data_IF_083804953122
#
_entry.id   IF_083804953122
#
_cell.length_a   1.000
_cell.length_b   1.000
_cell.length_c   1.000
_cell.angle_alpha   90.00
_cell.angle_beta   90.00
_cell.angle_gamma   90.00
#
_symmetry.space_group_name_H-M   'P 1'
#
loop_
_entity.id
_entity.type
_entity.pdbx_description
1 polymer ?
#
# COMPACT_ATOMS: atom_id res chain seq x y z
N UNK A 1 -30.00 -45.93 40.56
CA UNK A 1 -29.72 -45.95 39.32
C UNK A 1 -30.42 -44.53 38.35
N UNK A 2 -29.41 -43.63 38.65
CA UNK A 2 -28.36 -43.43 37.34
C UNK A 2 -28.88 -43.43 35.87
N UNK A 3 -29.45 -42.29 35.30
CA UNK A 3 -28.72 -41.98 34.01
C UNK A 3 -29.72 -40.53 33.50
N UNK A 4 -29.18 -39.41 33.65
CA UNK A 4 -28.89 -38.75 32.62
C UNK A 4 -29.83 -38.08 31.26
N UNK A 5 -29.87 -36.64 31.78
CA UNK A 5 -29.79 -36.04 30.38
C UNK A 5 -29.17 -33.97 30.71
N UNK A 6 -28.50 -33.90 31.35
CA UNK A 6 -27.80 -32.61 30.84
C UNK A 6 -28.19 -32.30 30.07
N UNK A 7 -29.28 -31.02 30.18
CA UNK A 7 -29.29 -29.76 28.92
C UNK A 7 -29.62 -28.56 29.45
N UNK A 8 -28.95 -27.81 30.34
CA UNK A 8 -29.04 -26.61 31.39
C UNK A 8 -27.66 -25.75 31.60
N UNK A 9 -26.42 -26.29 30.48
CA UNK A 9 -25.37 -25.00 30.33
C UNK A 9 -25.08 -24.78 28.55
N UNK A 10 -25.98 -24.00 28.33
CA UNK A 10 -25.86 -23.42 26.62
C UNK A 10 -26.22 -21.74 26.94
N UNK A 11 -27.15 -21.57 27.74
CA UNK A 11 -27.90 -20.16 27.47
C UNK A 11 -27.45 -19.35 28.20
N UNK A 12 -26.16 -18.98 28.78
CA UNK A 12 -25.63 -18.23 29.83
C UNK A 12 -24.55 -17.74 29.24
N UNK A 13 -23.88 -18.17 28.05
CA UNK A 13 -23.14 -17.70 27.52
C UNK A 13 -23.00 -16.58 26.56
N UNK A 14 -24.71 -16.19 25.89
CA UNK A 14 -24.60 -15.41 24.74
C UNK A 14 -25.06 -13.76 25.51
N UNK A 15 -25.47 -13.75 26.51
CA UNK A 15 -25.92 -11.78 27.41
C UNK A 15 -24.63 -11.38 28.16
N UNK A 16 -23.27 -11.77 28.13
CA UNK A 16 -22.10 -11.17 28.90
C UNK A 16 -21.51 -10.60 27.37
N UNK A 17 -21.94 -9.60 26.58
CA UNK A 17 -21.77 -8.64 25.82
C UNK A 17 -22.87 -7.61 25.41
N UNK A 18 -23.09 -7.09 26.23
CA UNK A 18 -23.56 -5.88 26.06
C UNK A 18 -22.45 -4.99 26.70
N UNK A 19 -22.17 -3.94 26.68
CA UNK A 19 -20.93 -3.25 27.04
C UNK A 19 -19.77 -2.86 26.20
N UNK A 20 -19.35 -1.95 25.21
CA UNK A 20 -19.79 -0.71 25.43
C UNK A 20 -20.12 0.19 24.23
N UNK A 21 -20.69 0.55 24.14
CA UNK A 21 -20.96 1.69 22.64
C UNK A 21 -19.90 1.45 21.71
N UNK A 22 -20.58 0.72 20.79
CA UNK A 22 -19.69 1.32 19.16
C UNK A 22 -20.15 2.26 19.00
N UNK A 23 -19.27 3.16 19.24
CA UNK A 23 -19.25 4.85 18.91
C UNK A 23 -20.19 4.09 17.60
N UNK A 24 -20.98 5.33 16.97
CA UNK A 24 -21.29 6.12 15.62
C UNK A 24 -20.36 6.01 14.56
N UNK A 25 -19.83 5.52 13.94
CA UNK A 25 -18.44 5.54 12.67
C UNK A 25 -18.77 6.99 12.32
N UNK A 26 -17.39 7.22 13.86
CA UNK A 26 -17.44 8.41 13.98
C UNK A 26 -17.13 9.25 12.77
N UNK A 27 -17.45 10.05 12.11
CA UNK A 27 -16.62 11.05 10.63
C UNK A 27 -15.94 10.47 10.46
N UNK A 28 -15.28 10.50 9.49
CA UNK A 28 -13.96 10.66 8.70
C UNK A 28 -13.22 11.74 9.39
N UNK A 29 -12.17 11.42 10.04
CA UNK A 29 -11.13 12.61 10.25
C UNK A 29 -10.71 13.23 9.51
N UNK A 30 -10.44 14.66 10.28
CA UNK A 30 -10.50 15.65 9.20
C UNK A 30 -9.25 16.00 8.65
N UNK A 31 -8.44 14.97 8.49
CA UNK A 31 -7.01 14.91 7.65
C UNK A 31 -7.35 14.39 6.25
N UNK A 32 -7.98 14.52 5.85
CA UNK A 32 -9.00 14.13 4.24
C UNK A 32 -8.24 14.23 3.25
N UNK A 33 -6.99 14.52 3.34
CA UNK A 33 -6.32 15.24 2.14
C UNK A 33 -6.14 14.02 0.96
N UNK A 34 -6.18 12.99 1.18
CA UNK A 34 -5.92 11.67 0.82
C UNK A 34 -7.14 10.83 0.53
N UNK A 35 -8.12 11.17 0.61
CA UNK A 35 -9.40 10.24 0.65
C UNK A 35 -9.27 8.68 1.30
N UNK A 36 -10.29 7.68 1.65
CA UNK A 36 -9.94 6.81 2.37
C UNK A 36 -10.08 7.12 3.53
N UNK A 37 -9.93 5.77 4.66
CA UNK A 37 -10.18 5.87 5.65
C UNK A 37 -9.37 5.13 6.75
N UNK A 38 -8.75 5.90 7.77
CA UNK A 38 -7.63 5.46 9.04
C UNK A 38 -8.43 5.83 9.98
N UNK A 39 -9.31 4.52 10.96
CA UNK A 39 -9.75 4.63 12.41
C UNK A 39 -9.40 3.59 13.17
N UNK A 40 -9.00 2.54 12.47
CA UNK A 40 -8.53 1.29 13.34
C UNK A 40 -6.95 1.59 14.07
N UNK A 41 -6.16 2.56 13.27
CA UNK A 41 -4.67 1.92 13.41
C UNK A 41 -4.21 3.52 14.25
N UNK A 42 -4.89 4.46 14.36
CA UNK A 42 -5.51 5.70 14.43
C UNK A 42 -4.40 5.80 16.20
N UNK A 43 -4.40 5.18 17.13
CA UNK A 43 -5.03 5.32 18.20
C UNK A 43 -3.08 4.78 18.71
N UNK A 44 -2.29 4.47 18.13
CA UNK A 44 -1.54 3.10 18.59
C UNK A 44 0.18 3.59 18.63
N UNK A 45 0.15 4.64 18.25
CA UNK A 45 1.73 5.03 17.86
C UNK A 45 2.44 5.66 19.16
N UNK A 46 3.37 5.60 19.11
CA UNK A 46 4.68 6.30 20.85
C UNK A 46 5.64 6.38 19.59
N UNK A 47 6.25 6.30 17.96
CA UNK A 47 7.33 6.87 17.94
C UNK A 47 7.13 7.54 16.83
N UNK A 48 7.76 8.45 16.33
CA UNK A 48 8.05 9.07 14.88
C UNK A 48 9.00 8.99 13.58
N UNK A 49 8.99 9.07 12.84
CA UNK A 49 9.54 8.44 11.43
C UNK A 49 10.60 9.45 12.14
N UNK A 50 12.07 9.10 12.13
CA UNK A 50 12.90 9.76 11.93
C UNK A 50 14.03 9.81 11.00
N UNK A 51 15.05 10.40 10.42
CA UNK A 51 16.29 9.91 9.87
C UNK A 51 16.67 8.86 9.92
N UNK A 52 17.30 8.10 11.08
CA UNK A 52 17.75 7.17 11.62
C UNK A 52 16.90 6.18 10.76
N UNK A 53 15.34 6.13 11.27
CA UNK A 53 14.76 5.07 10.92
C UNK A 53 13.90 5.27 9.52
N UNK A 54 14.06 6.09 8.71
CA UNK A 54 13.43 6.57 7.22
C UNK A 54 13.03 5.81 6.29
N UNK A 55 14.39 5.25 6.04
CA UNK A 55 14.13 4.28 5.01
C UNK A 55 14.11 3.02 5.82
N UNK A 56 13.99 2.02 6.58
CA UNK A 56 13.12 0.52 7.34
C UNK A 56 11.50 1.21 6.71
N UNK A 57 11.15 2.12 7.26
CA UNK A 57 9.98 3.02 7.30
C UNK A 57 9.30 2.98 5.79
N UNK A 58 10.09 3.81 4.77
CA UNK A 58 9.81 3.83 3.59
C UNK A 58 9.84 1.78 2.62
N UNK A 59 11.07 1.36 2.83
CA UNK A 59 10.96 -0.31 2.35
C UNK A 59 9.62 -0.94 2.79
N UNK A 60 9.20 -0.54 4.42
CA UNK A 60 7.66 -1.32 4.87
C UNK A 60 6.84 -0.92 3.68
N UNK A 61 6.26 0.38 3.75
CA UNK A 61 5.46 1.41 2.76
C UNK A 61 5.78 0.44 1.20
N UNK A 62 6.18 0.13 1.19
CA UNK A 62 6.49 -0.09 -0.36
C UNK A 62 6.37 -1.10 -0.28
N UNK A 63 6.67 -2.15 0.47
CA UNK A 63 6.70 -3.56 0.50
C UNK A 63 4.91 -3.98 0.02
N UNK A 64 4.45 -3.16 1.60
CA UNK A 64 2.69 -3.75 1.87
C UNK A 64 1.88 -2.80 0.18
N UNK A 65 2.40 -1.66 -0.48
CA UNK A 65 2.06 -1.16 -1.22
C UNK A 65 1.79 -2.20 -2.43
N UNK A 66 3.26 -2.54 -2.56
CA UNK A 66 3.81 -3.28 -4.28
C UNK A 66 2.79 -4.59 -3.74
N UNK A 67 3.04 -5.54 -2.72
CA UNK A 67 2.27 -6.53 -2.79
C UNK A 67 0.74 -6.56 -2.75
N UNK A 68 -0.01 -5.29 -2.16
CA UNK A 68 -1.72 -4.54 -2.69
C UNK A 68 -1.55 -4.27 -4.61
N UNK A 69 -1.14 -3.66 -4.84
CA UNK A 69 -0.61 -3.37 -6.73
C UNK A 69 -0.45 -4.89 -7.13
N UNK A 70 0.25 -5.43 -6.93
CA UNK A 70 0.47 -7.12 -8.10
C UNK A 70 -0.72 -8.00 -7.56
N UNK A 71 -1.56 -8.13 -6.63
CA UNK A 71 -2.60 -8.51 -6.35
C UNK A 71 -3.66 -8.16 -7.14
N UNK A 72 -3.93 -6.79 -7.14
CA UNK A 72 -4.80 -6.13 -7.78
C UNK A 72 -4.40 -6.31 -9.71
N UNK A 73 -3.49 -6.25 -9.70
CA UNK A 73 -3.40 -6.71 -11.69
C UNK A 73 -3.60 -8.18 -11.39
N UNK A 74 -3.17 -8.71 -10.90
CA UNK A 74 -3.20 -10.14 -11.42
C UNK A 74 -4.76 -10.90 -11.23
N UNK A 75 -5.37 -9.81 -10.65
CA UNK A 75 -7.15 -9.99 -11.16
C UNK A 75 -7.65 -9.36 -12.33
N UNK A 76 -6.68 -8.24 -12.53
CA UNK A 76 -7.21 -7.15 -13.43
C UNK A 76 -6.93 -8.13 -14.94
N UNK A 77 -5.79 -8.76 -14.98
CA UNK A 77 -4.88 -9.50 -15.62
C UNK A 77 -5.58 -10.45 -16.52
N UNK A 78 -7.06 -10.96 -15.75
CA UNK A 78 -8.01 -12.16 -15.88
C UNK A 78 -9.08 -11.99 -17.08
N UNK A 79 -9.29 -10.10 -17.11
CA UNK A 79 -10.23 -9.93 -18.38
C UNK A 79 -9.74 -8.36 -18.96
N UNK A 80 -9.02 -8.39 -19.27
CA UNK A 80 -7.88 -7.26 -20.01
C UNK A 80 -9.21 -6.84 -20.70
N UNK A 81 -8.89 -5.36 -20.58
CA UNK A 81 -9.83 -4.44 -21.75
C UNK A 81 -10.66 -4.29 -20.58
N UNK A 82 -10.94 -4.44 -19.78
CA UNK A 82 -12.17 -4.09 -18.86
C UNK A 82 -11.99 -3.52 -18.01
N UNK A 83 -13.11 -2.54 -17.68
CA UNK A 83 -12.80 -1.55 -15.81
C UNK A 83 -12.95 -2.87 -14.95
N UNK A 84 -11.82 -2.74 -13.81
CA UNK A 84 -12.40 -3.61 -12.54
C UNK A 84 -12.49 -3.25 -11.59
N UNK A 85 -12.84 -3.34 -10.73
CA UNK A 85 -13.23 -2.75 -9.14
C UNK A 85 -12.18 -4.11 -8.40
N UNK A 86 -11.60 -4.43 -7.94
CA UNK A 86 -10.76 -5.32 -7.15
C UNK A 86 -10.86 -4.78 -5.54
N UNK A 87 -11.90 -5.54 -4.70
CA UNK A 87 -11.39 -5.41 -3.67
C UNK A 87 -10.18 -6.17 -2.85
N UNK A 88 -9.43 -6.18 -1.89
CA UNK A 88 -8.29 -6.56 -1.43
C UNK A 88 -8.79 -6.59 0.08
N UNK A 89 -8.37 -7.36 1.01
CA UNK A 89 -8.50 -8.13 2.16
C UNK A 89 -7.51 -7.51 3.04
N UNK A 90 -7.37 -6.82 3.82
CA UNK A 90 -5.93 -6.92 4.62
C UNK A 90 -6.36 -8.00 5.97
N UNK A 91 -4.99 -8.65 6.26
CA UNK A 91 -5.05 -9.70 6.69
C UNK A 91 -5.26 -9.26 8.42
N UNK A 92 -5.35 -7.78 8.53
CA UNK A 92 -6.10 -7.81 10.21
C UNK A 92 -6.93 -7.13 10.17
N UNK A 93 -7.12 -5.81 9.63
CA UNK A 93 -8.49 -5.38 9.23
C UNK A 93 -8.35 -4.28 8.18
N UNK A 94 -9.37 -3.90 8.01
CA UNK A 94 -9.89 -3.16 6.69
C UNK A 94 -9.93 -3.61 5.24
N UNK A 95 -9.80 -3.08 4.08
CA UNK A 95 -9.39 -3.58 2.43
C UNK A 95 -8.65 -2.10 1.60
N UNK A 96 -8.02 -2.46 0.63
CA UNK A 96 -7.91 -1.46 -0.26
C UNK A 96 -9.20 -1.92 -1.85
N UNK A 97 -9.51 -1.27 -1.86
CA UNK A 97 -10.44 -0.68 -3.29
C UNK A 97 -9.28 -0.21 -4.43
N UNK A 98 -8.82 -1.04 -5.84
CA UNK A 98 -8.83 -0.33 -6.78
C UNK A 98 -9.64 -0.76 -8.02
N UNK A 99 -9.15 0.08 -8.89
CA UNK A 99 -10.15 0.41 -9.82
C UNK A 99 -8.74 0.82 -10.92
N UNK A 100 -8.91 -0.12 -12.17
CA UNK A 100 -7.94 -0.35 -13.08
C UNK A 100 -8.58 -1.27 -14.25
N UNK A 101 -7.93 -0.83 -15.54
CA UNK A 101 -7.91 -1.25 -16.65
C UNK A 101 -6.75 -1.48 -16.53
N UNK A 102 -6.43 -2.82 -16.93
CA UNK A 102 -4.96 -3.55 -17.89
C UNK A 102 -5.32 -3.26 -19.70
N UNK A 103 -4.34 -2.45 -20.14
CA UNK A 103 -4.76 -2.53 -21.25
C UNK A 103 -4.15 -4.15 -22.23
N UNK A 104 -4.71 -4.84 -22.92
CA UNK A 104 -4.96 -6.35 -23.12
C UNK A 104 -3.33 -6.61 -23.71
N UNK A 105 -3.64 -6.95 -24.86
CA UNK A 105 -1.98 -7.35 -25.83
C UNK A 105 -1.18 -5.63 -25.72
N UNK A 106 -0.22 -5.80 -25.65
CA UNK A 106 0.72 -4.92 -25.39
C UNK A 106 1.56 -4.80 -26.82
N UNK A 107 1.43 -3.34 -27.19
CA UNK A 107 1.84 -3.05 -28.79
C UNK A 107 2.61 -3.95 -29.48
N UNK A 108 3.01 -4.46 -30.43
CA UNK A 108 3.56 -5.06 -31.19
C UNK A 108 5.26 -4.28 -31.35
N UNK A 109 5.41 -3.08 -30.99
CA UNK A 109 6.80 -2.67 -30.39
C UNK A 109 5.96 -1.45 -28.93
N UNK A 110 6.78 -1.67 -28.10
CA UNK A 110 6.26 -0.59 -27.17
C UNK A 110 5.88 -1.31 -25.53
N UNK A 111 5.49 0.01 -24.88
CA UNK A 111 5.35 -0.54 -23.10
C UNK A 111 4.00 0.11 -23.16
N UNK A 112 2.78 -0.49 -22.58
CA UNK A 112 1.67 -0.37 -22.55
C UNK A 112 1.40 0.38 -20.88
N UNK A 113 0.91 1.87 -21.00
CA UNK A 113 0.50 2.77 -20.00
C UNK A 113 -0.68 1.93 -19.61
N UNK A 114 -0.64 2.14 -18.31
CA UNK A 114 -1.71 1.64 -17.62
C UNK A 114 -1.91 2.37 -16.10
N UNK A 115 -2.73 3.14 -15.48
CA UNK A 115 -3.34 4.08 -14.32
C UNK A 115 -4.08 3.07 -13.69
N UNK A 116 -3.66 3.37 -12.03
CA UNK A 116 -4.50 1.97 -10.91
C UNK A 116 -4.94 3.53 -10.04
N UNK A 117 -5.69 3.63 -9.97
CA UNK A 117 -6.31 4.46 -8.25
C UNK A 117 -6.08 3.28 -7.37
N UNK A 118 -5.58 3.08 -5.99
CA UNK A 118 -6.32 2.49 -4.83
C UNK A 118 -6.74 3.45 -3.55
N UNK A 119 -7.53 2.82 -3.33
CA UNK A 119 -8.63 3.54 -1.99
C UNK A 119 -8.03 1.86 -0.67
N UNK A 120 -7.48 2.95 0.10
CA UNK A 120 -7.46 2.12 1.40
C UNK A 120 -8.01 2.61 2.42
N UNK A 121 -8.57 1.78 3.19
CA UNK A 121 -9.56 2.13 4.20
C UNK A 121 -9.01 1.11 5.74
N UNK A 122 -8.11 1.51 6.57
CA UNK A 122 -7.84 0.53 7.63
C UNK A 122 -7.45 -0.03 7.03
N UNK A 123 -6.66 -0.22 6.08
CA UNK A 123 -5.63 -1.51 5.49
C UNK A 123 -4.39 -1.90 6.44
N UNK A 124 -4.47 -3.38 6.69
CA UNK A 124 -2.92 -3.81 7.12
C UNK A 124 -2.87 -5.37 6.48
N UNK A 125 -1.99 -5.52 6.56
CA UNK A 125 -1.37 -7.33 5.93
C UNK A 125 -0.70 -7.36 7.14
N UNK A 126 -0.14 -6.75 8.09
CA UNK A 126 1.23 -7.15 9.05
C UNK A 126 0.75 -6.79 10.23
N UNK A 127 -0.36 -5.98 10.76
CA UNK A 127 -1.21 -5.30 12.09
C UNK A 127 0.25 -4.15 12.65
N UNK A 128 1.21 -3.67 12.21
CA UNK A 128 1.91 -2.97 12.83
C UNK A 128 2.02 -1.79 11.77
N UNK A 129 1.36 -1.84 10.29
CA UNK A 129 0.97 -0.66 9.64
C UNK A 129 -0.34 -0.55 9.00
N UNK A 130 -0.78 0.46 9.16
CA UNK A 130 -2.33 0.27 8.75
C UNK A 130 -2.18 1.97 7.75
N UNK A 131 -2.81 1.43 6.66
CA UNK A 131 -3.01 2.73 5.58
C UNK A 131 -4.65 3.25 5.53
N UNK A 132 -4.71 4.31 5.48
CA UNK A 132 -5.67 5.16 5.10
C UNK A 132 -5.38 6.32 4.20
N UNK A 133 -5.87 6.19 3.19
CA UNK A 133 -5.21 6.88 1.64
C UNK A 133 -5.91 6.53 0.46
N UNK A 134 -5.16 7.37 -0.75
CA UNK A 134 -5.40 6.90 -2.00
C UNK A 134 -4.19 6.82 -2.57
N UNK A 135 -3.41 6.08 -3.20
CA UNK A 135 -1.72 5.97 -3.83
C UNK A 135 -2.54 6.00 -5.39
N UNK A 136 -2.10 6.43 -6.49
CA UNK A 136 -2.35 6.59 -7.52
C UNK A 136 -1.05 5.48 -8.46
N UNK A 137 -1.14 4.67 -8.76
CA UNK A 137 -0.09 3.95 -9.72
C UNK A 137 -0.47 4.12 -11.46
N UNK A 138 1.05 4.63 -11.92
CA UNK A 138 1.11 4.75 -13.23
C UNK A 138 2.33 3.88 -13.65
N UNK A 139 2.08 2.86 -14.65
CA UNK A 139 3.09 2.28 -15.14
C UNK A 139 2.80 1.68 -16.30
N UNK A 140 4.26 1.06 -16.72
CA UNK A 140 4.81 0.18 -17.66
C UNK A 140 4.50 -1.05 -17.67
N UNK A 141 4.07 -1.80 -18.47
CA UNK A 141 4.22 -3.49 -18.23
C UNK A 141 5.31 -3.90 -19.83
N UNK A 142 6.23 -5.09 -19.84
CA UNK A 142 6.61 -5.74 -20.71
C UNK A 142 6.23 -7.18 -20.20
N UNK A 143 6.51 -8.05 -21.73
CA UNK A 143 6.48 -9.28 -21.42
C UNK A 143 7.85 -10.19 -21.27
N UNK A 144 8.22 -10.56 -20.18
CA UNK A 144 9.14 -11.29 -19.86
C UNK A 144 9.13 -13.01 -19.67
N UNK A 145 9.35 -13.68 -20.68
CA UNK A 145 9.06 -14.77 -20.85
C UNK A 145 7.26 -15.78 -21.33
N UNK A 146 7.08 -14.64 -21.73
CA UNK A 146 5.24 -14.50 -21.97
C UNK A 146 4.86 -14.62 -20.76
N UNK A 147 5.42 -14.02 -19.76
CA UNK A 147 4.53 -13.29 -18.61
C UNK A 147 4.49 -11.60 -18.86
N UNK A 148 3.46 -11.08 -18.52
CA UNK A 148 3.09 -10.04 -18.21
C UNK A 148 4.31 -9.55 -16.76
N UNK A 149 4.77 -8.33 -16.57
CA UNK A 149 5.76 -8.36 -15.99
C UNK A 149 5.70 -6.51 -15.37
N UNK A 150 5.80 -5.75 -14.81
CA UNK A 150 5.86 -4.51 -14.33
C UNK A 150 7.16 -3.92 -14.54
N UNK A 151 7.53 -3.11 -15.33
CA UNK A 151 8.60 -2.61 -15.69
C UNK A 151 9.00 -1.06 -15.39
N UNK A 152 8.47 -0.62 -15.40
CA UNK A 152 7.79 1.08 -14.85
C UNK A 152 6.92 1.26 -13.88
N UNK A 153 6.72 1.34 -12.49
CA UNK A 153 5.52 1.75 -11.21
C UNK A 153 5.92 3.03 -10.73
N UNK A 154 5.27 3.85 -10.85
CA UNK A 154 5.01 5.26 -10.36
C UNK A 154 4.10 5.71 -9.65
N UNK A 155 4.08 5.90 -8.48
CA UNK A 155 3.48 6.28 -7.34
C UNK A 155 3.21 7.80 -6.92
N UNK A 156 2.08 8.47 -6.67
CA UNK A 156 1.58 9.53 -6.65
C UNK A 156 0.34 9.41 -5.85
N UNK A 157 0.01 10.70 -5.01
CA UNK A 157 -0.77 11.04 -4.35
C UNK A 157 -0.22 10.63 -2.63
N UNK A 158 -0.63 10.34 -1.34
CA UNK A 158 -0.44 10.29 -0.46
C UNK A 158 -1.50 9.64 0.65
N UNK A 159 -1.10 8.57 1.86
CA UNK A 159 -1.72 8.21 2.67
C UNK A 159 -1.52 8.86 4.03
N UNK A 160 -2.27 8.67 5.11
CA UNK A 160 -1.92 8.46 6.42
C UNK A 160 -1.76 7.25 6.54
N UNK A 161 -0.75 7.02 7.39
CA UNK A 161 -0.46 5.54 8.19
C UNK A 161 -0.52 5.68 9.93
N UNK A 162 -0.60 4.50 10.60
CA UNK A 162 -0.69 4.46 11.93
C UNK A 162 -0.21 3.47 12.20
N UNK A 163 0.18 2.66 13.53
CA UNK A 163 0.68 1.45 14.01
C UNK A 163 1.61 1.79 14.84
N UNK A 164 3.37 1.18 14.53
CA UNK A 164 4.27 1.38 14.94
C UNK A 164 4.45 2.95 15.02
N UNK A 165 4.22 3.33 13.75
CA UNK A 165 4.63 5.11 13.55
C UNK A 165 3.35 5.26 13.41
N UNK A 166 2.85 6.63 13.19
CA UNK A 166 1.84 7.87 12.54
C UNK A 166 2.67 8.52 11.84
N UNK A 167 1.14 9.31 11.47
CA UNK A 167 1.71 10.97 10.10
C UNK A 167 1.47 10.17 8.62
N UNK A 168 1.83 11.13 7.69
CA UNK A 168 1.39 11.43 6.11
C UNK A 168 2.67 10.90 5.63
N UNK A 169 2.47 10.10 3.98
CA UNK A 169 3.49 10.04 3.45
C UNK A 169 2.74 10.48 2.19
N UNK A 170 3.41 11.04 1.68
CA UNK A 170 3.44 11.44 0.03
C UNK A 170 4.19 11.14 -1.32
N UNK A 171 3.71 10.78 -2.32
CA UNK A 171 4.51 10.35 -3.32
C UNK A 171 3.89 11.39 -4.27
N UNK A 172 5.54 11.88 -4.83
CA UNK A 172 5.64 13.10 -5.77
C UNK A 172 6.75 12.23 -6.89
N UNK A 173 5.77 11.42 -7.82
CA UNK A 173 6.50 10.88 -9.20
C UNK A 173 7.60 9.85 -8.96
N UNK A 174 7.38 8.87 -7.71
CA UNK A 174 7.80 8.15 -6.59
C UNK A 174 7.87 6.91 -7.55
N UNK A 175 9.50 6.41 -8.42
CA UNK A 175 9.51 4.64 -9.28
C UNK A 175 10.01 3.99 -7.92
N UNK A 176 8.92 3.21 -8.07
CA UNK A 176 9.52 1.63 -7.22
C UNK A 176 10.67 1.24 -8.11
N UNK A 177 11.38 0.59 -6.42
CA UNK A 177 12.59 -0.23 -7.19
C UNK A 177 12.16 -1.89 -7.78
N UNK A 178 12.17 -2.07 -9.16
CA UNK A 178 11.41 -2.94 -9.60
C UNK A 178 13.05 -3.97 -10.15
N UNK A 179 12.95 -4.94 -10.55
CA UNK A 179 13.77 -5.93 -11.08
C UNK A 179 13.87 -5.72 -12.59
N UNK A 180 14.53 -6.65 -13.01
CA UNK A 180 14.18 -7.05 -14.66
C UNK A 180 13.04 -8.28 -14.90
N UNK A 181 12.46 -8.93 -13.86
CA UNK A 181 11.66 -9.94 -13.40
C UNK A 181 10.28 -9.27 -12.72
N UNK A 182 10.50 -7.97 -12.57
CA UNK A 182 8.88 -7.56 -12.22
C UNK A 182 8.91 -7.41 -10.38
N UNK A 183 9.63 -7.86 -10.10
CA UNK A 183 10.32 -7.99 -8.66
C UNK A 183 10.45 -6.73 -7.92
N UNK A 184 9.84 -6.49 -6.81
CA UNK A 184 10.03 -4.77 -5.91
C UNK A 184 11.94 -5.90 -5.22
N UNK A 185 12.52 -4.71 -5.53
CA UNK A 185 14.33 -5.05 -4.60
C UNK A 185 13.97 -3.81 -3.58
N UNK A 186 14.85 -4.34 -2.64
CA UNK A 186 15.71 -3.55 -1.68
C UNK A 186 15.62 -2.44 -1.88
N UNK A 187 15.60 -0.83 -1.10
CA UNK A 187 16.01 0.36 -1.57
C UNK A 187 16.93 0.69 -1.35
N UNK A 188 17.82 0.21 -0.69
CA UNK A 188 18.83 0.36 -0.57
C UNK A 188 20.23 -0.13 -1.22
N UNK A 189 19.70 -1.77 -1.63
CA UNK A 189 20.37 -2.19 -2.12
C UNK A 189 20.63 -1.56 -3.89
N UNK A 190 19.38 -0.93 -4.09
CA UNK A 190 18.92 -0.34 -5.67
C UNK A 190 19.64 0.68 -5.66
N UNK A 191 19.78 1.85 -4.69
CA UNK A 191 20.41 3.14 -4.43
C UNK A 191 22.07 2.96 -4.93
N UNK A 192 22.47 1.42 -4.59
CA UNK A 192 23.94 1.19 -4.43
C UNK A 192 24.24 0.90 -6.22
N UNK A 193 23.20 0.43 -6.97
CA UNK A 193 23.69 0.19 -8.74
C UNK A 193 23.77 1.15 -8.94
N UNK A 194 24.66 1.13 -9.85
CA UNK A 194 25.41 2.58 -10.53
C UNK A 194 24.60 3.51 -11.44
N UNK A 195 24.33 4.43 -11.57
CA UNK A 195 23.50 5.76 -12.32
C UNK A 195 23.04 4.86 -13.88
N UNK A 196 24.38 4.51 -13.93
CA UNK A 196 24.35 4.07 -15.80
C UNK A 196 23.71 3.07 -15.99
N UNK A 197 23.74 1.96 -14.74
CA UNK A 197 23.34 0.27 -15.03
C UNK A 197 21.73 0.38 -14.15
N UNK A 198 21.00 1.66 -13.78
CA UNK A 198 19.91 1.72 -13.59
C UNK A 198 18.37 1.64 -14.67
N UNK A 199 17.45 1.52 -14.35
CA UNK A 199 16.46 1.96 -15.73
C UNK A 199 16.38 3.40 -15.77
N UNK A 200 15.93 4.12 -17.18
CA UNK A 200 16.05 5.50 -16.81
C UNK A 200 15.53 6.29 -15.90
N UNK A 201 15.94 6.37 -14.69
CA UNK A 201 15.20 7.21 -13.51
C UNK A 201 14.93 8.51 -13.86
N UNK A 202 13.87 8.99 -13.57
CA UNK A 202 13.45 10.21 -13.50
C UNK A 202 14.49 11.55 -13.21
N UNK A 203 14.33 12.77 -13.63
CA UNK A 203 15.21 13.72 -13.09
C UNK A 203 14.79 14.05 -11.52
N UNK A 204 13.41 13.92 -11.27
CA UNK A 204 12.61 14.50 -10.57
C UNK A 204 11.57 13.50 -9.68
N UNK A 205 11.50 13.57 -8.32
CA UNK A 205 10.59 13.13 -7.51
C UNK A 205 11.09 12.32 -6.30
N UNK A 206 10.28 12.15 -5.76
CA UNK A 206 10.26 11.92 -3.93
C UNK A 206 9.21 11.47 -3.01
N UNK A 207 9.19 11.20 -1.94
CA UNK A 207 8.67 10.85 -0.93
C UNK A 207 8.93 12.05 0.40
N UNK A 208 7.64 12.76 0.41
CA UNK A 208 7.52 13.52 1.97
C UNK A 208 6.98 12.23 3.10
N UNK A 209 7.53 12.80 4.05
CA UNK A 209 7.00 12.11 5.39
C UNK A 209 7.09 12.99 6.40
N UNK A 210 5.51 13.20 6.92
CA UNK A 210 5.40 14.18 8.33
C UNK A 210 5.06 13.44 9.19
N UNK A 211 5.77 13.25 10.56
CA UNK A 211 5.37 12.42 11.27
C UNK A 211 5.72 13.07 12.54
N UNK A 212 4.55 13.26 13.83
CA UNK A 212 4.86 14.55 14.58
C UNK A 212 4.84 15.49 14.46
N UNK A 213 6.16 16.68 14.84
CA UNK A 213 7.27 17.40 14.25
C UNK A 213 7.94 17.34 13.02
N UNK A 214 8.57 16.36 12.66
CA UNK A 214 9.03 15.75 11.54
C UNK A 214 8.32 16.17 10.51
N UNK A 215 9.39 16.36 9.52
CA UNK A 215 9.28 16.88 8.13
C UNK A 215 10.59 15.73 7.14
N UNK A 216 10.31 14.91 7.07
CA UNK A 216 11.68 13.97 6.32
C UNK A 216 11.40 13.98 4.72
N UNK A 217 12.56 14.14 4.40
CA UNK A 217 12.69 13.97 2.43
C UNK A 217 13.14 13.41 1.84
N UNK A 218 12.31 12.28 0.89
CA UNK A 218 13.60 11.65 0.21
C UNK A 218 13.59 11.55 -1.11
N UNK A 219 14.83 12.23 -2.14
CA UNK A 219 14.69 11.41 -3.23
C UNK A 219 15.84 10.56 -4.04
N UNK A 220 14.99 9.49 -4.32
CA UNK A 220 16.25 8.53 -4.89
C UNK A 220 17.21 8.46 -5.86
N UNK A 221 16.73 9.47 -6.64
CA UNK A 221 17.18 10.00 -8.27
C UNK A 221 18.19 11.17 -7.76
N UNK A 222 17.90 12.23 -7.24
CA UNK A 222 18.97 13.19 -7.43
C UNK A 222 20.44 12.02 -6.84
N UNK A 223 21.52 11.89 -7.45
CA UNK A 223 23.22 11.31 -7.29
C UNK A 223 23.33 12.92 -7.06
N UNK A 224 23.68 12.83 -5.62
CA UNK A 224 24.73 13.85 -4.80
C UNK A 224 25.98 13.83 -5.61
N UNK A 225 26.33 12.92 -5.97
CA UNK A 225 27.77 12.93 -6.72
C UNK A 225 28.52 12.81 -7.88
N UNK A 226 27.40 13.02 -8.83
CA UNK A 226 27.85 12.94 -10.35
C UNK A 226 28.18 11.84 -11.09
#
# INVERSE_FOLDING_TARGET
MSRVFLLLISTAFCLASCGSDRGDPLAVSPNDQFGGSLVSGGHLSNVDVSEDTKFDFIQRVLLQLYDTYFEAIGVASRAPDQEQTVRILGSFTGNAMSNITIPGSPPSSGNSIYNLEMVFNDFSNTGRLFFGGTVEFTGEWRVVNGKIVPYIVKLSKGLAFAGDYSGTIEFDNFWLAIDAQGNLVDLIAWLKIPALERPRLPFAGGVTIVSGSSRLLFNPYYNPFG
#
